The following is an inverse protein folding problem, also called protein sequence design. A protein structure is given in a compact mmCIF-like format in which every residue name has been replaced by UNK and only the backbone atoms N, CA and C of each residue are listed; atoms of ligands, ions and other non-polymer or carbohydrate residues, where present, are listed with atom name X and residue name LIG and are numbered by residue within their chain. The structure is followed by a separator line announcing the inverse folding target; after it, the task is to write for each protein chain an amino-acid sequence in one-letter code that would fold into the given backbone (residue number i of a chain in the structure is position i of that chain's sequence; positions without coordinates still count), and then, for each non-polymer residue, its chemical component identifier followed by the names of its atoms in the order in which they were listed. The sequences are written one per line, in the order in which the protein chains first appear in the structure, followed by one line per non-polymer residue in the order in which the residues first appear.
data_IF_887762853952
#
_entry.id   IF_887762853952
#
_cell.length_a   1.000
_cell.length_b   1.000
_cell.length_c   1.000
_cell.angle_alpha   90.00
_cell.angle_beta   90.00
_cell.angle_gamma   90.00
#
_symmetry.space_group_name_H-M   'P 1'
#
loop_
_entity.id
_entity.type
_entity.pdbx_description
1 polymer ?
#
# COMPACT_ATOMS: atom_id res chain seq x y z
N UNK A 1 -22.19 3.00 3.48
CA UNK A 1 -20.76 3.68 3.22
C UNK A 1 -20.07 2.68 2.36
N UNK A 2 -19.75 2.79 1.13
CA UNK A 2 -19.87 2.44 -0.07
C UNK A 2 -17.99 1.59 -0.02
N UNK A 3 -17.45 0.14 0.37
CA UNK A 3 -16.63 -0.48 0.39
C UNK A 3 -16.43 -0.98 -1.07
N UNK A 4 -14.88 -1.79 -1.28
CA UNK A 4 -14.86 -2.98 -2.36
C UNK A 4 -13.25 -3.55 -1.57
N UNK A 5 -12.91 -4.74 -2.05
CA UNK A 5 -11.90 -5.39 -1.53
C UNK A 5 -11.18 -5.86 -3.30
N UNK A 6 -9.57 -5.86 -3.36
CA UNK A 6 -9.06 -6.70 -4.37
C UNK A 6 -8.06 -7.13 -3.58
N UNK A 7 -7.52 -8.07 -4.65
CA UNK A 7 -6.05 -8.70 -4.12
C UNK A 7 -5.65 -9.39 -5.50
N UNK A 8 -4.31 -10.00 -5.28
CA UNK A 8 -3.28 -10.07 -6.41
C UNK A 8 -2.37 -11.30 -5.65
N UNK A 9 -1.66 -11.81 -6.28
CA UNK A 9 -0.37 -12.19 -6.20
C UNK A 9 0.48 -12.24 -6.25
N UNK A 10 1.67 -12.12 -5.27
CA UNK A 10 3.43 -12.08 -6.14
C UNK A 10 4.12 -13.40 -6.20
N UNK A 11 4.95 -13.44 -6.70
CA UNK A 11 6.00 -14.24 -6.92
C UNK A 11 6.90 -14.28 -5.55
N UNK A 12 7.25 -12.76 -5.25
CA UNK A 12 8.27 -12.60 -4.05
C UNK A 12 7.98 -13.00 -2.69
N UNK A 13 8.70 -13.47 -1.39
CA UNK A 13 7.89 -13.60 -0.26
C UNK A 13 7.33 -12.61 0.42
N UNK A 14 6.62 -13.04 1.16
CA UNK A 14 6.38 -11.71 2.41
C UNK A 14 7.10 -10.61 2.55
N UNK A 15 8.29 -10.78 3.05
CA UNK A 15 9.46 -9.39 3.88
C UNK A 15 9.07 -8.53 2.50
N UNK A 16 9.59 -9.09 1.20
CA UNK A 16 9.73 -8.53 -0.04
C UNK A 16 8.55 -7.38 -0.32
N UNK A 17 7.36 -8.08 -0.13
CA UNK A 17 6.30 -7.09 -0.09
C UNK A 17 6.00 -6.54 1.10
N UNK A 18 6.38 -7.06 2.33
CA UNK A 18 6.62 -6.09 3.67
C UNK A 18 7.51 -4.56 3.74
N UNK A 19 8.57 -5.04 2.82
CA UNK A 19 8.86 -3.62 3.15
C UNK A 19 9.12 -2.62 2.15
N UNK A 20 7.58 -3.00 1.30
CA UNK A 20 7.39 -1.36 0.40
C UNK A 20 6.20 -1.42 1.03
N UNK A 21 5.26 -1.79 1.77
CA UNK A 21 3.93 -1.62 2.27
C UNK A 21 3.74 -1.12 3.54
N UNK A 22 4.80 -1.27 4.44
CA UNK A 22 4.61 -0.57 6.01
C UNK A 22 5.79 0.62 5.72
N UNK A 23 6.39 1.05 4.52
CA UNK A 23 7.12 2.32 4.77
C UNK A 23 6.73 3.13 3.82
N UNK A 24 5.95 4.11 4.20
CA UNK A 24 5.32 5.19 3.29
C UNK A 24 7.01 5.77 2.56
N UNK A 25 7.67 5.95 2.84
CA UNK A 25 8.87 6.30 1.94
C UNK A 25 8.82 5.85 0.02
N UNK A 26 8.22 4.31 0.55
CA UNK A 26 8.54 3.56 -0.40
C UNK A 26 7.08 3.83 -1.41
N UNK A 27 5.72 4.42 -0.93
CA UNK A 27 5.09 4.56 -1.85
C UNK A 27 4.41 5.00 -3.13
N UNK A 28 5.57 5.90 -3.21
CA UNK A 28 5.55 6.64 -5.01
C UNK A 28 6.23 5.37 -6.19
N UNK A 29 6.77 4.47 -5.16
CA UNK A 29 7.35 3.58 -6.49
C UNK A 29 6.14 2.46 -6.77
N UNK A 30 5.44 2.45 -6.33
CA UNK A 30 4.08 1.34 -6.87
C UNK A 30 2.54 1.79 -6.53
N UNK A 31 2.45 3.17 -5.82
CA UNK A 31 0.81 3.40 -5.16
C UNK A 31 0.38 4.43 -6.61
N UNK A 32 -0.20 3.78 -7.32
CA UNK A 32 -0.96 4.87 -8.50
C UNK A 32 -1.52 5.97 -7.96
N UNK A 33 -1.15 7.49 -8.32
CA UNK A 33 -1.62 8.51 -7.80
C UNK A 33 -0.95 9.04 -6.91
N UNK A 34 -0.17 8.61 -5.98
CA UNK A 34 0.59 8.89 -4.63
C UNK A 34 2.13 9.47 -5.54
N UNK A 35 2.44 11.17 -6.02
CA UNK A 35 3.52 11.91 -6.25
C UNK A 35 4.95 11.73 -5.12
N UNK A 36 4.34 12.40 -4.29
CA UNK A 36 5.53 12.06 -2.92
C UNK A 36 4.73 12.26 -1.74
N UNK A 37 5.83 11.68 -0.63
CA UNK A 37 5.17 11.59 0.45
C UNK A 37 6.65 12.01 1.36
N UNK A 38 6.35 12.97 2.32
CA UNK A 38 6.76 13.43 3.51
C UNK A 38 6.43 11.98 4.84
N UNK A 39 7.52 12.05 5.20
CA UNK A 39 7.38 11.15 6.57
C UNK A 39 7.33 12.40 7.68
N UNK A 40 6.31 12.26 8.56
CA UNK A 40 6.51 12.68 9.60
C UNK A 40 7.07 12.08 10.81
N UNK A 41 8.31 13.00 11.22
CA UNK A 41 8.76 12.18 12.20
C UNK A 41 8.21 12.08 13.60
N UNK A 42 7.10 11.46 13.98
CA UNK A 42 6.36 11.11 15.44
C UNK A 42 6.46 9.72 15.62
N UNK A 43 7.41 9.84 16.45
CA UNK A 43 7.46 8.36 17.70
C UNK A 43 6.90 6.97 17.34
N UNK A 44 7.72 6.34 16.44
CA UNK A 44 7.48 5.20 16.09
C UNK A 44 5.96 5.02 14.92
N UNK A 45 5.42 6.07 14.89
CA UNK A 45 4.29 5.79 13.86
C UNK A 45 4.67 5.97 12.31
N UNK A 46 4.08 5.26 11.90
CA UNK A 46 4.43 5.40 10.64
C UNK A 46 3.63 6.40 9.53
N UNK A 47 3.24 7.60 10.74
CA UNK A 47 2.17 8.46 9.74
C UNK A 47 3.17 9.54 8.75
N UNK A 48 2.07 9.83 7.86
CA UNK A 48 2.82 11.01 6.65
C UNK A 48 2.01 11.88 6.27
N UNK A 49 2.56 12.13 4.80
CA UNK A 49 1.59 12.95 4.32
C UNK A 49 2.21 12.99 2.88
N UNK A 50 0.72 12.73 2.04
CA UNK A 50 1.18 12.40 0.69
C UNK A 50 0.44 13.24 -0.18
N UNK A 51 1.17 13.54 -1.62
CA UNK A 51 0.60 14.53 -2.49
C UNK A 51 0.19 13.85 -3.74
N UNK A 52 -0.72 14.55 -4.34
CA UNK A 52 -1.49 13.25 -5.27
C UNK A 52 -0.85 13.88 -6.34
N UNK A 53 -0.75 13.27 -7.50
CA UNK A 53 -0.12 13.67 -8.90
C UNK A 53 -1.12 14.83 -9.37
N UNK A 54 -0.02 15.59 -9.49
CA UNK A 54 -0.56 17.25 -10.22
C UNK A 54 -0.64 18.08 -9.25
N UNK A 55 -1.26 17.69 -8.05
CA UNK A 55 -1.24 18.47 -6.85
C UNK A 55 0.03 18.53 -5.38
N UNK A 56 1.11 19.38 -6.27
CA UNK A 56 2.59 18.94 -5.21
C UNK A 56 1.84 20.49 -4.33
N UNK A 57 1.21 21.10 -3.85
CA UNK A 57 0.77 21.95 -3.07
C UNK A 57 -0.50 21.43 -2.05
N UNK A 58 -1.20 19.93 -2.56
CA UNK A 58 -2.06 19.97 -1.55
C UNK A 58 -1.40 18.56 -0.43
N UNK A 59 -1.39 19.06 0.42
CA UNK A 59 -0.86 18.19 1.37
C UNK A 59 -2.11 17.15 1.92
N UNK A 60 -2.20 15.74 1.89
CA UNK A 60 -3.41 15.04 2.70
C UNK A 60 -2.43 13.75 3.72
N UNK A 61 -2.86 14.59 4.80
CA UNK A 61 -2.10 13.80 6.31
C UNK A 61 -2.87 12.57 5.95
N UNK A 62 -2.16 11.23 5.96
CA UNK A 62 -2.09 9.69 6.46
C UNK A 62 -1.75 9.22 7.77
N UNK A 63 -2.69 8.60 8.40
CA UNK A 63 -2.49 7.83 9.70
C UNK A 63 -2.17 6.43 9.32
N UNK A 64 -0.58 5.88 9.38
CA UNK A 64 -0.68 4.49 9.16
C UNK A 64 -0.17 3.56 10.54
N UNK A 65 -0.88 2.49 10.85
CA UNK A 65 -1.19 1.82 11.75
C UNK A 65 -0.40 -0.06 10.79
N UNK A 66 0.52 -0.36 11.63
CA UNK A 66 1.62 -1.65 11.12
C UNK A 66 1.19 -2.51 12.27
N UNK A 67 0.55 -3.85 12.07
CA UNK A 67 0.85 -4.95 12.74
C UNK A 67 1.86 -5.97 11.97
N UNK A 68 2.70 -6.06 12.56
CA UNK A 68 3.90 -6.97 11.81
C UNK A 68 3.41 -8.35 12.22
N UNK A 69 2.86 -8.77 13.15
CA UNK A 69 2.62 -10.01 13.45
C UNK A 69 1.23 -10.47 12.35
N UNK A 70 0.49 -9.52 12.66
CA UNK A 70 -1.01 -10.38 11.59
C UNK A 70 -0.56 -9.82 10.19
N UNK A 71 0.96 -9.02 9.69
CA UNK A 71 1.15 -8.85 8.72
C UNK A 71 -0.23 -7.77 7.99
N UNK A 72 -0.45 -6.67 8.38
CA UNK A 72 -1.53 -5.91 8.12
C UNK A 72 -0.96 -4.41 8.21
N UNK A 73 -1.71 -3.80 7.34
CA UNK A 73 -0.85 -2.41 7.38
C UNK A 73 -2.18 -1.66 7.06
N UNK A 74 -2.69 -0.82 8.04
CA UNK A 74 -4.11 0.33 7.70
C UNK A 74 -3.88 1.74 7.53
N UNK A 75 -4.19 2.06 6.87
CA UNK A 75 -3.91 3.77 6.02
C UNK A 75 -5.35 4.35 6.41
N UNK A 76 -5.36 5.37 6.89
CA UNK A 76 -6.46 6.54 7.11
C UNK A 76 -6.17 7.61 6.55
N UNK A 77 -6.93 8.29 5.54
CA UNK A 77 -6.65 9.65 5.10
C UNK A 77 -7.70 10.30 6.42
N UNK A 78 -6.72 11.76 6.94
CA UNK A 78 -7.18 12.29 7.71
C UNK A 78 -7.98 13.07 7.35
N UNK A 79 -7.89 13.49 6.06
CA UNK A 79 -9.21 15.00 5.51
C UNK A 79 -10.00 14.02 4.42
N UNK A 80 -10.02 12.91 4.13
CA UNK A 80 -10.69 12.41 3.39
C UNK A 80 -12.08 11.26 4.25
N UNK A 81 -11.45 10.86 5.35
CA UNK A 81 -11.90 9.24 5.85
C UNK A 81 -11.78 8.53 5.07
N UNK A 82 -10.90 8.17 3.80
CA UNK A 82 -10.65 7.33 3.04
C UNK A 82 -9.79 6.09 3.77
N UNK A 83 -10.43 4.68 3.71
CA UNK A 83 -9.20 3.76 4.66
C UNK A 83 -8.73 2.47 3.79
N UNK A 84 -7.55 2.26 3.65
CA UNK A 84 -7.45 1.20 3.06
C UNK A 84 -6.16 0.04 4.01
N UNK A 85 -7.40 -1.04 4.23
CA UNK A 85 -6.40 -2.24 4.95
C UNK A 85 -5.82 -2.77 4.55
N UNK A 86 -4.79 -2.99 4.34
CA UNK A 86 -3.72 -3.96 3.25
C UNK A 86 -3.60 -5.61 4.42
N UNK A 87 -3.51 -6.51 3.68
CA UNK A 87 -3.46 -7.73 4.23
C UNK A 87 -2.00 -8.82 3.59
N UNK A 88 -1.14 -9.35 4.06
CA UNK A 88 -0.08 -10.24 3.80
C UNK A 88 -0.29 -11.63 3.98
N UNK A 89 -0.95 -12.45 3.31
CA UNK A 89 -0.57 -13.92 3.70
C UNK A 89 0.05 -14.53 2.66
N UNK A 90 1.18 -15.70 3.00
CA UNK A 90 1.96 -17.00 2.32
C UNK A 90 1.21 -17.81 1.56
N UNK A 91 1.78 -17.92 0.12
CA UNK A 91 0.85 -18.83 -0.89
C UNK A 91 1.05 -20.29 -0.20
N UNK A 92 0.24 -21.02 -0.31
CA UNK A 92 0.46 -22.59 0.48
C UNK A 92 0.99 -23.42 -0.34
N UNK A 93 1.33 -23.21 -1.70
CA UNK A 93 2.27 -23.88 -2.83
C UNK A 93 3.71 -22.90 -3.20
N UNK A 94 3.67 -22.18 -2.14
CA UNK A 94 4.76 -21.82 -3.44
C UNK A 94 5.35 -20.27 -2.05
N UNK A 95 6.67 -19.90 -2.41
CA UNK A 95 7.26 -19.00 -1.79
C UNK A 95 6.56 -17.62 -1.69
N UNK A 96 5.50 -17.59 -2.76
CA UNK A 96 4.83 -16.75 -3.00
C UNK A 96 4.02 -15.69 -2.13
N UNK A 97 3.09 -14.35 -2.09
CA UNK A 97 1.84 -13.76 -1.08
C UNK A 97 1.06 -13.25 -1.56
N UNK A 98 0.14 -13.69 -1.34
CA UNK A 98 -1.52 -12.94 -1.67
C UNK A 98 -1.40 -11.96 -0.85
N UNK A 99 -1.87 -10.21 -1.56
CA UNK A 99 -1.66 -9.19 -1.38
C UNK A 99 -3.11 -9.12 -1.27
N UNK A 100 -3.97 -8.80 -0.29
CA UNK A 100 -5.09 -8.16 -0.32
C UNK A 100 -5.75 -6.68 0.07
N UNK A 101 -6.45 -6.08 -0.08
CA UNK A 101 -6.93 -4.73 0.42
C UNK A 101 -8.65 -5.15 0.31
N UNK A 102 -8.55 -4.19 1.07
CA UNK A 102 -10.15 -3.70 2.06
C UNK A 102 -9.97 -2.27 2.17
N UNK A 103 -11.04 -1.42 1.42
CA UNK A 103 -10.97 -0.43 0.86
C UNK A 103 -12.25 0.23 1.31
N UNK A 104 -12.60 1.35 2.36
CA UNK A 104 -13.85 2.07 2.28
C UNK A 104 -14.01 3.64 2.42
N UNK A 105 -14.92 3.88 1.98
CA UNK A 105 -15.05 5.40 0.93
C UNK A 105 -16.43 5.98 2.29
N UNK A 106 -16.17 7.34 2.66
CA UNK A 106 -17.33 8.15 3.24
C UNK A 106 -18.17 7.91 1.92
N UNK A 107 -19.25 7.89 2.36
CA UNK A 107 -20.10 8.85 1.25
C UNK A 107 -20.54 9.59 0.80
N UNK A 108 -20.08 10.79 1.00
CA UNK A 108 -19.77 11.96 0.38
C UNK A 108 -18.33 11.46 -0.80
N UNK A 109 -17.75 10.24 -0.53
CA UNK A 109 -17.06 10.05 -1.95
C UNK A 109 -16.81 8.84 -2.61
N UNK A 110 -18.51 8.75 -2.74
CA UNK A 110 -19.05 7.74 -3.05
C UNK A 110 -19.14 7.38 -4.82
N UNK A 111 -18.99 8.52 -5.52
CA UNK A 111 -18.76 9.45 -6.47
C UNK A 111 -17.41 8.89 -7.63
N UNK A 112 -16.62 8.52 -6.27
CA UNK A 112 -15.14 7.89 -6.72
C UNK A 112 -14.66 6.67 -6.31
N UNK A 113 -15.93 5.59 -6.02
CA UNK A 113 -15.61 4.02 -6.31
C UNK A 113 -15.03 3.63 -7.24
N UNK A 114 -15.81 3.77 -8.31
CA UNK A 114 -14.75 3.29 -9.78
C UNK A 114 -13.37 3.87 -9.96
N UNK A 115 -12.81 4.51 -9.94
CA UNK A 115 -11.79 5.41 -9.57
C UNK A 115 -10.45 4.84 -8.73
N UNK A 116 -11.00 5.10 -7.67
CA UNK A 116 -10.57 4.44 -6.59
C UNK A 116 -10.08 2.64 -6.84
N UNK A 117 -11.03 2.02 -7.40
CA UNK A 117 -11.27 0.75 -7.69
C UNK A 117 -9.80 0.24 -9.05
N UNK A 118 -9.93 1.49 -9.83
CA UNK A 118 -9.02 1.32 -10.84
C UNK A 118 -7.53 1.59 -10.48
N UNK A 119 -7.54 2.87 -9.27
CA UNK A 119 -6.34 3.15 -8.81
C UNK A 119 -5.82 1.96 -8.28
N UNK A 120 -6.21 1.34 -7.28
CA UNK A 120 -6.09 -0.04 -5.81
C UNK A 120 -5.62 -1.10 -7.08
N UNK A 121 -6.28 -1.66 -8.31
CA UNK A 121 -5.71 -2.65 -9.22
C UNK A 121 -4.78 -2.48 -9.69
N UNK A 122 -4.55 -1.15 -10.32
CA UNK A 122 -3.09 -0.85 -11.04
C UNK A 122 -2.04 -1.06 -9.83
N UNK A 123 -2.30 -0.53 -8.57
CA UNK A 123 -1.32 -0.21 -7.41
C UNK A 123 -1.07 -1.79 -7.07
N UNK A 124 -1.68 -2.70 -6.77
CA UNK A 124 -1.74 -4.19 -6.62
C UNK A 124 -0.87 -4.82 -7.27
N UNK A 125 -1.16 -4.24 -8.98
CA UNK A 125 -0.09 -5.28 -9.68
C UNK A 125 1.20 -4.51 -9.85
N UNK A 126 1.26 -3.38 -9.31
CA UNK A 126 2.59 -2.43 -9.85
C UNK A 126 3.74 -3.02 -8.16
N UNK A 127 2.87 -3.11 -7.46
CA UNK A 127 3.41 -4.10 -5.95
C UNK A 127 4.24 -5.04 -5.83
N UNK A 128 3.16 -5.87 -6.53
CA UNK A 128 3.54 -7.23 -7.01
C UNK A 128 4.47 -7.42 -7.74
N UNK A 129 4.64 -6.87 -8.74
CA UNK A 129 5.36 -6.61 -9.63
C UNK A 129 7.35 -6.42 -8.90
N UNK A 130 6.94 -4.93 -8.27
CA UNK A 130 8.20 -4.26 -7.94
C UNK A 130 8.42 -5.08 -6.63
N UNK A 131 8.03 -5.79 -5.44
CA UNK A 131 8.08 -7.03 -5.02
C UNK A 131 8.87 -8.11 -5.70
N UNK A 132 8.53 -8.70 -7.04
CA UNK A 132 9.74 -9.60 -7.56
C UNK A 132 10.96 -8.92 -8.41
N UNK A 133 10.77 -7.87 -8.26
CA UNK A 133 11.88 -7.67 -8.85
C UNK A 133 13.45 -7.41 -7.56
N UNK A 134 12.29 -6.80 -6.49
CA UNK A 134 13.58 -6.48 -5.78
C UNK A 134 13.71 -8.08 -4.73
N UNK A 135 13.08 -9.09 -5.14
CA UNK A 135 13.75 -10.59 -4.91
C UNK A 135 14.70 -10.98 -5.69
N UNK A 136 13.95 -10.83 -6.89
CA UNK A 136 15.61 -11.15 -7.96
C UNK A 136 16.62 -10.47 -8.07
N UNK A 137 16.68 -8.78 -7.85
CA UNK A 137 17.53 -8.21 -7.72
C UNK A 137 18.70 -8.42 -6.55
N UNK A 138 18.06 -8.94 -5.18
CA UNK A 138 18.95 -9.23 -4.29
C UNK A 138 20.22 -9.79 -4.31
N UNK A 139 21.39 -9.38 -4.27
CA UNK A 139 22.71 -10.32 -4.77
C UNK A 139 22.63 -11.53 -4.31
N UNK A 140 22.76 -12.59 -4.82
CA UNK A 140 22.93 -13.87 -4.01
C UNK A 140 23.96 -14.09 -3.34
N UNK A 141 23.37 -14.38 -1.81
CA UNK A 141 24.15 -14.34 -0.75
C UNK A 141 25.58 -15.00 -1.07
N UNK A 142 26.90 -14.94 -1.17
CA UNK A 142 27.73 -15.06 -1.19
C UNK A 142 27.63 -16.84 -0.32
N UNK A 143 27.63 -17.96 -0.45
CA UNK A 143 27.45 -18.75 0.09
C UNK A 143 27.67 -20.12 0.52
#
# INVERSE_FOLDING_TARGET
MPTFDDATTSAAPVEEVWKLLYDPARFPEWWQGMETVERRAHEGRGDFTMYPDGYPDFPMPQQLRADTGGRQVTISCLVSDLVFAWQLEPLADSEGTRIAVHVELPEQEAHRLEGQRDIVSASLRALAALAQRGATAAPPTPG
#
